data_IF_966619796530
#
_entry.id   IF_966619796530
#
_cell.length_a   1.000
_cell.length_b   1.000
_cell.length_c   1.000
_cell.angle_alpha   90.00
_cell.angle_beta   90.00
_cell.angle_gamma   90.00
#
_symmetry.space_group_name_H-M   'P 1'
#
loop_
_entity.id
_entity.type
_entity.pdbx_description
1 polymer ?
#
# COMPACT_ATOMS: atom_id res chain seq x y z
N UNK A 1 -19.27 -1.05 -2.60
CA UNK A 1 -17.94 -0.66 -2.35
C UNK A 1 -17.11 -0.39 -3.54
N UNK A 2 -16.76 0.65 -3.96
CA UNK A 2 -16.19 1.80 -5.18
C UNK A 2 -15.45 0.88 -6.02
N UNK A 3 -14.33 0.17 -5.56
CA UNK A 3 -13.22 -0.58 -5.49
C UNK A 3 -13.49 -2.12 -5.56
N UNK A 4 -14.19 -2.64 -5.81
CA UNK A 4 -14.32 -3.80 -5.05
C UNK A 4 -13.82 -4.87 -6.75
N UNK A 5 -13.18 -6.00 -5.99
CA UNK A 5 -12.05 -6.67 -7.09
C UNK A 5 -11.19 -5.93 -8.19
N UNK A 6 -11.18 -4.74 -7.34
CA UNK A 6 -9.78 -4.09 -7.63
C UNK A 6 -8.23 -4.30 -7.14
N UNK A 7 -7.57 -4.51 -7.66
CA UNK A 7 -5.84 -4.42 -6.97
C UNK A 7 -5.65 -3.07 -7.54
N UNK A 8 -5.20 -2.68 -6.09
CA UNK A 8 -4.64 -1.07 -6.01
C UNK A 8 -2.80 -1.01 -5.08
N UNK A 9 -2.33 -0.66 -6.11
CA UNK A 9 -1.22 -0.33 -5.93
C UNK A 9 -0.79 1.53 -5.01
N UNK A 10 -0.44 1.54 -3.93
CA UNK A 10 -0.18 3.13 -3.46
C UNK A 10 1.24 3.31 -3.05
N UNK A 11 2.13 4.10 -4.07
CA UNK A 11 3.82 3.90 -3.75
C UNK A 11 3.34 5.46 -3.01
N UNK A 12 4.35 5.46 -1.62
CA UNK A 12 4.36 6.29 -0.40
C UNK A 12 3.66 5.94 0.65
N UNK A 13 2.89 4.58 0.69
CA UNK A 13 2.12 3.92 1.57
C UNK A 13 2.48 4.10 2.74
N UNK A 14 3.50 4.19 3.43
CA UNK A 14 4.15 4.74 4.72
C UNK A 14 3.80 6.04 5.22
N UNK A 15 4.22 6.71 6.41
CA UNK A 15 4.05 7.71 7.22
C UNK A 15 5.68 8.16 7.83
N UNK A 16 5.38 9.83 8.16
CA UNK A 16 6.31 9.91 8.56
C UNK A 16 5.95 10.31 10.01
N UNK A 17 6.83 10.19 11.60
CA UNK A 17 6.37 10.31 12.25
C UNK A 17 5.71 11.96 12.64
N UNK A 18 4.65 12.28 13.10
CA UNK A 18 3.54 13.21 13.46
C UNK A 18 2.69 13.26 13.64
N UNK A 19 1.28 13.94 14.59
CA UNK A 19 0.07 13.82 14.48
C UNK A 19 -0.73 13.59 13.51
N UNK A 20 -0.29 13.81 11.91
CA UNK A 20 -1.18 13.77 11.04
C UNK A 20 -0.95 12.35 10.17
N UNK A 21 -2.06 12.41 9.63
CA UNK A 21 -1.70 10.68 8.48
C UNK A 21 -1.60 11.55 6.99
N UNK A 22 -0.45 10.99 6.63
CA UNK A 22 0.23 11.15 5.24
C UNK A 22 -1.00 10.67 4.17
N UNK A 23 -1.22 11.30 3.22
CA UNK A 23 -1.62 11.11 1.90
C UNK A 23 -1.95 9.36 1.47
N UNK A 24 -0.54 8.60 1.50
CA UNK A 24 -0.30 7.32 0.78
C UNK A 24 -0.99 6.46 1.94
N UNK A 25 -0.74 6.60 3.04
CA UNK A 25 -1.25 5.55 4.21
C UNK A 25 -3.50 6.08 4.26
N UNK A 26 -3.23 6.89 4.11
CA UNK A 26 -4.67 7.46 4.05
C UNK A 26 -5.66 6.58 2.78
N UNK A 27 -4.91 7.01 1.74
CA UNK A 27 -5.26 6.42 0.48
C UNK A 27 -5.88 4.99 0.15
N UNK A 28 -4.11 4.08 0.98
CA UNK A 28 -4.36 2.75 1.29
C UNK A 28 -5.44 2.34 1.89
N UNK A 29 -5.60 3.12 3.05
CA UNK A 29 -6.81 2.79 4.20
C UNK A 29 -8.41 2.52 3.26
N UNK A 30 -8.55 4.02 2.91
CA UNK A 30 -9.40 4.31 1.85
C UNK A 30 -10.04 3.15 0.93
N UNK A 31 -9.04 3.10 0.05
CA UNK A 31 -9.15 1.84 -1.28
C UNK A 31 -9.62 0.62 -0.46
N UNK A 32 -8.89 0.06 0.80
CA UNK A 32 -8.79 -1.09 1.35
C UNK A 32 -10.73 -0.98 1.56
N UNK A 33 -11.21 0.02 2.69
CA UNK A 33 -12.24 0.16 2.83
C UNK A 33 -13.18 0.18 1.50
N UNK A 34 -13.05 0.55 0.81
CA UNK A 34 -13.91 0.74 -0.72
C UNK A 34 -13.79 -0.50 -1.32
N UNK A 35 -13.22 -1.97 -0.89
CA UNK A 35 -13.25 -3.25 -1.36
C UNK A 35 -11.82 -3.63 -2.14
N UNK A 36 -11.02 -2.76 -2.79
CA UNK A 36 -9.80 -2.97 -3.41
C UNK A 36 -8.83 -3.79 -2.37
N UNK A 37 -8.14 -4.97 -3.11
CA UNK A 37 -7.14 -5.58 -2.36
C UNK A 37 -5.45 -4.42 -2.56
N UNK A 38 -5.03 -4.12 -1.92
CA UNK A 38 -4.07 -2.66 -1.68
C UNK A 38 -2.74 -3.47 -1.27
N UNK A 39 -1.80 -2.48 -2.08
CA UNK A 39 -0.21 -2.95 -1.95
C UNK A 39 0.28 -2.47 -1.61
N UNK A 40 0.79 -1.84 -0.75
CA UNK A 40 1.40 -0.61 0.33
C UNK A 40 2.68 -0.86 -0.23
N UNK A 41 3.39 0.12 -0.76
CA UNK A 41 4.81 0.71 -1.14
C UNK A 41 5.43 1.48 -0.94
N UNK A 42 6.16 1.24 0.03
CA UNK A 42 7.31 2.32 0.61
C UNK A 42 8.81 2.19 0.60
N UNK A 43 9.74 3.29 0.80
CA UNK A 43 10.79 3.02 0.61
C UNK A 43 11.52 2.72 2.19
N UNK A 44 10.36 2.88 3.24
CA UNK A 44 10.23 2.10 4.66
C UNK A 44 9.61 1.18 4.74
N UNK A 45 10.27 -0.33 4.96
CA UNK A 45 9.27 -1.37 4.88
C UNK A 45 8.25 -1.54 5.93
N UNK A 46 8.86 -1.39 6.94
CA UNK A 46 8.14 -1.63 8.40
C UNK A 46 6.70 -0.20 8.16
N UNK A 47 7.39 0.97 7.91
CA UNK A 47 6.10 2.13 7.93
C UNK A 47 5.21 1.65 6.76
N UNK A 48 5.43 0.79 5.32
CA UNK A 48 4.24 -0.08 4.88
C UNK A 48 3.17 -0.75 5.83
N UNK A 49 4.53 -1.70 6.32
CA UNK A 49 3.49 -2.67 7.58
C UNK A 49 2.74 -1.65 8.26
N UNK A 50 2.52 -1.12 8.59
CA UNK A 50 1.92 -0.33 9.80
C UNK A 50 0.45 -0.15 9.15
N UNK A 51 0.54 0.33 7.73
CA UNK A 51 -0.04 0.87 7.15
C UNK A 51 -1.26 -0.32 6.49
N UNK A 52 -0.59 -1.60 6.26
CA UNK A 52 -1.44 -2.98 6.48
C UNK A 52 -1.87 -3.45 7.42
N UNK A 53 -0.93 -3.43 8.26
CA UNK A 53 -1.60 -3.87 9.67
C UNK A 53 -3.28 -2.95 9.79
N UNK A 54 -3.08 -1.95 9.94
CA UNK A 54 -4.11 -0.90 9.91
C UNK A 54 -5.08 -1.94 8.96
N UNK A 55 -5.35 -1.67 8.05
CA UNK A 55 -6.07 -1.98 6.69
C UNK A 55 -6.73 -3.75 7.11
N UNK A 56 -5.88 -4.39 7.43
CA UNK A 56 -6.03 -5.89 8.26
C UNK A 56 -7.29 -5.88 9.48
N UNK A 57 -6.64 -4.79 10.55
CA UNK A 57 -7.21 -4.84 11.36
C UNK A 57 -9.10 -4.64 11.15
N UNK A 58 -9.26 -3.58 9.47
CA UNK A 58 -10.78 -3.45 9.56
C UNK A 58 -10.99 -4.14 8.47
N UNK A 59 -10.72 -5.63 8.72
CA UNK A 59 -11.25 -6.31 7.35
C UNK A 59 -10.74 -6.38 5.93
N UNK A 60 -9.62 -5.52 5.87
CA UNK A 60 -9.34 -5.14 4.75
C UNK A 60 -8.29 -6.43 3.99
N UNK A 61 -8.26 -6.49 2.94
CA UNK A 61 -6.87 -7.00 2.05
C UNK A 61 -5.48 -6.38 1.92
N UNK A 62 -4.18 -6.55 2.42
CA UNK A 62 -3.21 -6.03 1.77
C UNK A 62 -1.38 -6.52 2.10
N UNK A 63 -0.74 -5.98 1.55
CA UNK A 63 0.38 -6.91 1.29
C UNK A 63 0.97 -5.26 1.52
N UNK A 64 2.56 -5.51 2.15
CA UNK A 64 3.54 -4.47 2.08
C UNK A 64 4.44 -4.56 0.83
N UNK A 65 5.14 -3.91 0.03
CA UNK A 65 6.58 -4.32 -0.44
C UNK A 65 7.71 -2.77 0.07
N UNK A 66 8.65 -3.31 -0.22
CA UNK A 66 9.77 -2.54 -0.05
C UNK A 66 10.22 -1.80 -1.67
N UNK A 67 9.77 -0.19 -2.22
CA UNK A 67 10.70 0.34 -3.02
C UNK A 67 10.98 1.52 -3.23
N UNK A 68 12.02 1.46 -3.44
CA UNK A 68 12.92 2.76 -3.98
C UNK A 68 12.29 3.77 -5.34
N UNK A 69 11.44 5.08 -5.40
CA UNK A 69 10.60 5.69 -6.30
C UNK A 69 11.86 6.02 -7.24
N UNK A 70 13.11 6.14 -6.87
CA UNK A 70 14.57 6.40 -7.72
C UNK A 70 14.94 5.38 -8.36
N UNK A 71 14.80 4.20 -8.01
CA UNK A 71 15.56 3.27 -8.60
C UNK A 71 14.08 2.80 -9.09
N UNK A 72 14.79 2.65 -11.13
CA UNK A 72 13.58 1.55 -12.05
C UNK A 72 13.44 0.59 -11.59
N UNK A 73 14.37 0.05 -11.68
CA UNK A 73 14.17 -1.84 -11.17
C UNK A 73 13.84 -2.02 -10.14
N UNK A 74 13.62 -1.60 -9.12
CA UNK A 74 12.93 -1.54 -7.95
C UNK A 74 11.31 -1.40 -7.94
N UNK A 75 11.29 -0.33 -9.00
CA UNK A 75 9.36 -0.12 -8.90
C UNK A 75 9.46 -1.71 -10.39
N UNK A 76 9.93 -1.77 -11.17
CA UNK A 76 9.89 -2.95 -12.33
C UNK A 76 9.62 -4.28 -11.47
N UNK A 77 10.20 -4.09 -10.09
CA UNK A 77 9.83 -5.46 -9.77
C UNK A 77 8.47 -5.33 -8.07
N UNK A 78 8.11 -4.50 -7.90
CA UNK A 78 6.97 -4.15 -7.52
C UNK A 78 5.38 -4.14 -7.77
N UNK A 79 5.86 -3.39 -9.39
CA UNK A 79 4.41 -3.58 -10.62
C UNK A 79 4.53 -5.10 -10.89
N UNK A 80 5.26 -5.75 -11.20
CA UNK A 80 5.39 -7.04 -11.47
C UNK A 80 4.84 -7.83 -10.31
N UNK A 81 5.24 -7.75 -8.86
CA UNK A 81 4.76 -8.56 -8.16
C UNK A 81 3.26 -8.02 -7.82
N UNK A 82 2.82 -6.95 -8.27
CA UNK A 82 1.35 -6.53 -7.83
C UNK A 82 0.16 -6.75 -8.93
N UNK A 83 1.04 -7.39 -10.40
CA UNK A 83 -0.03 -7.86 -11.29
C UNK A 83 0.37 -9.15 -11.26
N UNK A 84 0.85 -10.37 -10.71
CA UNK A 84 1.41 -11.36 -10.67
C UNK A 84 1.21 -11.79 -9.82
N UNK A 85 1.09 -11.45 -8.57
CA UNK A 85 0.63 -12.46 -7.33
C UNK A 85 -0.01 -11.82 -6.24
N UNK A 86 -0.56 -10.99 -6.67
CA UNK A 86 -1.29 -10.20 -5.53
C UNK A 86 -3.02 -9.72 -6.10
#
# INVERSE_FOLDING_TARGET
MRLKDKTAMVVGAGQTPGPTMGNGRATAILFARQGAQVLAVDNDLDSAQETVEIIRSEGGTAEATEADVVDEDSLKSAVGFCTGQF
#
